data_IF_940353027436
#
_entry.id   IF_940353027436
#
_cell.length_a   1.000
_cell.length_b   1.000
_cell.length_c   1.000
_cell.angle_alpha   90.00
_cell.angle_beta   90.00
_cell.angle_gamma   90.00
#
_symmetry.space_group_name_H-M   'P 1'
#
loop_
_entity.id
_entity.type
_entity.pdbx_description
1 polymer ?
#
# COMPACT_ATOMS: atom_id res chain seq x y z
N UNK A 1 -27.88 25.86 -58.02
CA UNK A 1 -28.13 25.58 -56.47
C UNK A 1 -27.27 25.15 -56.31
N UNK A 2 -26.23 25.16 -55.17
CA UNK A 2 -25.32 23.96 -55.23
C UNK A 2 -25.72 23.78 -53.85
N UNK A 3 -26.32 22.72 -52.93
CA UNK A 3 -26.51 22.26 -51.75
C UNK A 3 -24.79 21.90 -51.08
N UNK A 4 -24.28 22.68 -50.41
CA UNK A 4 -23.22 22.32 -49.72
C UNK A 4 -23.58 21.45 -48.44
N UNK A 5 -23.77 20.24 -48.66
CA UNK A 5 -23.56 19.63 -47.11
C UNK A 5 -22.28 19.81 -46.35
N UNK A 6 -22.63 20.76 -45.79
CA UNK A 6 -21.74 20.45 -44.43
C UNK A 6 -21.41 19.42 -43.63
N UNK A 7 -21.11 18.34 -43.86
CA UNK A 7 -21.03 17.47 -42.94
C UNK A 7 -20.29 17.47 -41.67
N UNK A 8 -20.87 18.43 -40.54
CA UNK A 8 -19.87 18.34 -39.45
C UNK A 8 -19.38 16.84 -39.18
N UNK A 9 -18.48 16.42 -39.00
CA UNK A 9 -17.82 14.93 -38.12
C UNK A 9 -17.69 15.34 -36.88
N UNK A 10 -18.92 15.50 -36.13
CA UNK A 10 -18.72 15.74 -34.78
C UNK A 10 -17.72 14.52 -34.21
N UNK A 11 -16.51 14.58 -34.37
CA UNK A 11 -15.35 13.44 -33.65
C UNK A 11 -15.81 12.94 -32.05
N UNK A 12 -16.48 12.40 -31.58
CA UNK A 12 -16.94 12.33 -30.28
C UNK A 12 -15.50 11.77 -30.04
N UNK A 13 -14.69 12.50 -29.66
CA UNK A 13 -13.67 11.95 -28.47
C UNK A 13 -14.16 11.34 -27.74
N UNK A 14 -13.91 10.27 -28.04
CA UNK A 14 -13.97 8.52 -26.95
C UNK A 14 -12.54 8.92 -25.64
N UNK A 15 -12.78 10.07 -25.08
CA UNK A 15 -12.09 10.04 -24.10
C UNK A 15 -12.36 9.40 -22.78
N UNK A 16 -11.44 7.75 -23.60
CA UNK A 16 -11.32 6.39 -22.75
C UNK A 16 -10.94 7.30 -21.03
N UNK A 17 -11.78 7.14 -20.18
CA UNK A 17 -11.89 7.50 -18.83
C UNK A 17 -10.98 5.94 -18.59
N UNK A 18 -9.71 6.05 -18.33
CA UNK A 18 -8.92 5.17 -17.87
C UNK A 18 -9.02 5.37 -16.18
N UNK A 19 -9.95 4.20 -15.73
CA UNK A 19 -10.53 4.52 -14.12
C UNK A 19 -8.95 4.33 -13.81
N UNK A 20 -8.55 5.12 -12.98
CA UNK A 20 -7.53 5.45 -12.16
C UNK A 20 -7.97 4.78 -10.99
N UNK A 21 -6.65 3.84 -9.62
CA UNK A 21 -6.97 3.30 -8.85
C UNK A 21 -7.61 4.12 -8.07
N UNK A 22 -8.20 3.38 -7.01
CA UNK A 22 -8.38 3.81 -5.99
C UNK A 22 -10.13 2.83 -5.23
N UNK A 23 -10.81 3.29 -4.52
CA UNK A 23 -12.39 2.48 -4.34
C UNK A 23 -13.30 2.87 -5.77
N UNK A 24 -14.07 1.90 -6.01
CA UNK A 24 -15.10 1.36 -6.83
C UNK A 24 -15.08 0.42 -7.67
N UNK A 25 -14.23 -0.14 -6.97
CA UNK A 25 -14.06 -1.77 -8.13
C UNK A 25 -14.19 -3.11 -6.90
N UNK A 26 -14.01 -3.83 -7.03
CA UNK A 26 -14.15 -5.64 -7.05
C UNK A 26 -12.80 -6.67 -6.21
N UNK A 27 -11.95 -5.84 -6.27
CA UNK A 27 -10.01 -6.71 -5.72
C UNK A 27 -9.77 -5.98 -4.58
N UNK A 28 -9.16 -6.74 -3.46
CA UNK A 28 -9.01 -6.63 -2.37
C UNK A 28 -6.96 -6.71 -2.28
N UNK A 29 -6.31 -5.82 -1.52
CA UNK A 29 -5.29 -6.05 -0.66
C UNK A 29 -5.27 -6.59 0.56
N UNK A 30 -4.09 -7.22 0.51
CA UNK A 30 -4.42 -7.90 2.18
C UNK A 30 -2.80 -8.34 2.09
N UNK A 31 -2.50 -8.10 3.83
CA UNK A 31 -1.41 -8.72 3.92
C UNK A 31 -1.09 -8.94 5.55
N UNK A 32 0.11 -8.97 6.25
CA UNK A 32 0.67 -8.99 7.67
C UNK A 32 1.83 -8.16 7.83
N UNK A 33 1.46 -7.90 9.06
CA UNK A 33 2.82 -7.03 9.99
C UNK A 33 3.17 -7.60 11.02
N UNK A 34 4.48 -8.07 10.91
CA UNK A 34 5.30 -8.65 12.11
C UNK A 34 6.13 -7.61 12.79
N UNK A 35 6.31 -7.62 13.79
CA UNK A 35 7.19 -7.04 14.54
C UNK A 35 8.17 -8.24 15.05
N UNK A 36 9.78 -6.95 14.32
CA UNK A 36 10.80 -7.69 15.24
C UNK A 36 11.43 -6.47 16.32
N UNK A 37 11.66 -7.74 17.56
CA UNK A 37 12.04 -6.89 18.65
C UNK A 37 13.62 -7.61 18.81
N UNK A 38 14.71 -6.58 18.88
CA UNK A 38 16.11 -6.71 18.93
C UNK A 38 16.53 -6.69 20.49
N UNK A 39 16.93 -7.68 21.01
CA UNK A 39 17.47 -7.54 22.15
C UNK A 39 19.33 -7.39 22.31
N UNK A 40 19.68 -6.41 23.19
CA UNK A 40 20.88 -6.02 23.53
C UNK A 40 21.41 -6.99 24.34
N UNK A 41 22.22 -8.24 24.20
CA UNK A 41 22.82 -9.45 24.96
C UNK A 41 24.20 -9.08 25.16
N UNK A 42 24.61 -7.69 25.81
CA UNK A 42 26.20 -7.63 26.16
C UNK A 42 26.95 -6.98 24.77
N UNK A 43 26.35 -6.36 24.26
CA UNK A 43 26.33 -5.47 22.97
C UNK A 43 26.16 -6.58 21.12
N UNK A 44 25.64 -7.65 21.76
CA UNK A 44 25.33 -8.38 20.92
C UNK A 44 23.47 -8.48 20.39
N UNK A 45 23.20 -8.12 19.46
CA UNK A 45 21.72 -7.87 18.77
C UNK A 45 21.60 -9.23 18.72
N UNK A 46 20.68 -9.69 19.22
CA UNK A 46 19.70 -10.81 19.21
C UNK A 46 18.69 -10.46 18.77
N UNK A 47 18.20 -11.76 18.12
CA UNK A 47 16.46 -11.78 17.07
C UNK A 47 15.69 -12.24 18.56
N UNK A 48 14.78 -11.58 19.53
CA UNK A 48 14.32 -12.26 20.52
C UNK A 48 12.56 -12.55 19.99
N UNK A 49 12.10 -11.89 19.51
CA UNK A 49 10.74 -12.24 19.29
C UNK A 49 10.45 -11.96 17.77
N UNK A 50 9.75 -12.51 17.16
CA UNK A 50 8.92 -12.25 16.03
C UNK A 50 7.52 -12.29 16.35
N UNK A 51 6.58 -11.35 16.19
CA UNK A 51 5.60 -11.43 16.52
C UNK A 51 4.70 -10.83 15.31
N UNK A 52 3.17 -11.12 15.68
CA UNK A 52 2.19 -10.34 14.89
C UNK A 52 1.86 -9.28 15.58
N UNK A 53 1.99 -7.77 14.65
CA UNK A 53 1.91 -6.27 15.12
C UNK A 53 0.26 -5.96 15.50
N UNK A 54 -0.50 -6.16 16.27
CA UNK A 54 -1.67 -5.95 16.22
C UNK A 54 -1.93 -4.39 16.12
N UNK A 55 -3.45 -3.71 15.91
CA UNK A 55 -3.22 -2.24 16.12
C UNK A 55 -2.49 -1.13 15.59
N UNK A 56 -1.78 -1.89 14.25
CA UNK A 56 -0.69 -1.16 13.44
C UNK A 56 -1.18 -0.50 12.68
N UNK A 57 -1.03 0.85 12.16
CA UNK A 57 -1.43 1.70 11.22
C UNK A 57 -1.28 1.03 10.06
N UNK A 58 -1.45 0.58 8.56
CA UNK A 58 -1.20 0.76 7.53
C UNK A 58 -1.71 1.16 6.41
N UNK A 59 -1.00 1.69 5.99
CA UNK A 59 -1.54 3.14 4.72
C UNK A 59 -1.24 2.68 3.62
N UNK A 60 -2.09 3.55 2.44
CA UNK A 60 -2.71 2.91 1.21
C UNK A 60 -2.11 4.26 0.14
N UNK A 61 -1.66 4.52 -0.94
CA UNK A 61 -1.61 5.57 -1.99
C UNK A 61 -2.22 5.03 -3.03
N UNK A 62 -3.38 5.45 -3.78
CA UNK A 62 -3.92 5.02 -5.06
C UNK A 62 -3.31 5.86 -5.89
N UNK A 63 -1.89 5.20 -6.10
CA UNK A 63 -0.24 5.37 -7.24
C UNK A 63 0.64 4.95 -7.20
N UNK A 64 1.44 5.15 -7.49
CA UNK A 64 3.11 4.16 -7.53
C UNK A 64 4.07 5.49 -6.93
N UNK A 65 3.21 6.25 -6.55
CA UNK A 65 4.19 7.32 -5.82
C UNK A 65 4.60 7.66 -4.99
N UNK A 66 5.54 7.71 -4.07
CA UNK A 66 5.39 7.16 -2.36
C UNK A 66 5.47 8.63 -2.17
N UNK A 67 6.02 9.77 -2.62
CA UNK A 67 5.51 11.17 -1.83
C UNK A 67 3.87 11.33 -2.02
N UNK A 68 2.67 10.60 -2.39
CA UNK A 68 1.47 11.02 -2.37
C UNK A 68 1.25 11.10 -0.73
N UNK A 69 0.29 11.77 -0.77
CA UNK A 69 -0.57 11.63 0.52
C UNK A 69 -1.67 10.51 0.45
N UNK A 70 -1.53 9.28 1.54
CA UNK A 70 -2.07 8.22 1.68
C UNK A 70 -3.52 8.73 1.37
N UNK A 71 -4.34 8.10 1.07
CA UNK A 71 -5.70 8.08 0.31
C UNK A 71 -6.64 7.35 1.20
N UNK A 72 -6.16 5.91 1.74
CA UNK A 72 -6.73 5.68 3.06
C UNK A 72 -5.71 4.77 3.89
N UNK A 73 -6.51 4.26 5.17
CA UNK A 73 -5.38 3.66 6.19
C UNK A 73 -6.72 2.52 6.66
N UNK A 74 -5.89 1.29 7.79
CA UNK A 74 -6.05 0.64 8.42
C UNK A 74 -5.59 0.17 9.72
N UNK A 75 -6.01 -0.08 10.67
CA UNK A 75 -5.38 -0.67 11.77
C UNK A 75 -5.23 -2.32 11.52
N UNK A 76 -4.13 -3.00 11.91
CA UNK A 76 -3.99 -4.49 11.79
C UNK A 76 -4.86 -4.91 12.99
N UNK A 77 -5.82 -6.04 12.28
CA UNK A 77 -6.26 -7.28 13.50
C UNK A 77 -5.41 -7.54 14.69
N UNK A 78 -5.97 -8.33 15.34
CA UNK A 78 -5.23 -8.96 16.49
C UNK A 78 -3.93 -9.98 16.13
N UNK A 79 -4.57 -10.27 14.75
CA UNK A 79 -3.50 -11.36 14.05
C UNK A 79 -2.92 -10.24 13.09
N UNK A 80 -2.09 -9.01 13.20
CA UNK A 80 -1.77 -8.46 12.22
C UNK A 80 -2.12 -8.02 11.08
N UNK A 81 -3.13 -8.83 10.26
CA UNK A 81 -3.63 -8.50 9.01
C UNK A 81 -4.38 -7.16 8.60
N UNK A 82 -4.15 -6.65 7.50
CA UNK A 82 -4.46 -5.74 7.26
C UNK A 82 -5.04 -5.66 5.78
N UNK A 83 -6.32 -4.68 5.39
CA UNK A 83 -7.14 -5.18 4.02
C UNK A 83 -7.64 -4.18 3.81
N UNK A 84 -7.33 -3.73 2.70
CA UNK A 84 -8.20 -2.76 1.35
C UNK A 84 -8.66 -3.73 0.56
N UNK A 85 -10.43 -3.25 0.45
CA UNK A 85 -11.38 -3.86 -0.06
C UNK A 85 -12.23 -2.88 -1.31
N UNK A 86 -12.73 -3.45 -2.23
CA UNK A 86 -13.24 -2.36 -3.09
C UNK A 86 -12.38 -1.38 -3.85
N UNK A 87 -11.30 -2.40 -4.76
CA UNK A 87 -10.19 -1.19 -5.26
C UNK A 87 -10.44 -1.58 -6.28
N UNK A 88 -10.23 -0.56 -7.15
CA UNK A 88 -10.35 -0.78 -9.14
C UNK A 88 -9.03 -1.18 -9.66
N UNK A 89 -9.34 -1.92 -10.55
CA UNK A 89 -7.27 -1.50 -11.70
C UNK A 89 -6.45 -0.66 -11.10
N UNK A 90 -4.97 -1.09 -11.00
CA UNK A 90 -4.42 0.44 -11.11
C UNK A 90 -3.19 -0.04 -10.81
N UNK A 91 -2.38 1.32 -9.84
CA UNK A 91 -1.08 1.04 -9.38
C UNK A 91 -1.34 1.46 -8.06
N UNK A 92 -0.82 0.83 -6.87
CA UNK A 92 -0.82 1.13 -5.25
C UNK A 92 0.10 0.77 -5.04
N UNK A 93 0.77 1.75 -3.87
CA UNK A 93 1.85 1.90 -2.69
C UNK A 93 0.91 1.42 -1.40
N UNK A 94 1.73 0.45 -0.80
CA UNK A 94 1.30 0.28 0.55
C UNK A 94 2.43 0.54 1.73
N UNK A 95 2.04 1.44 2.23
CA UNK A 95 3.04 1.30 3.80
C UNK A 95 2.96 1.53 5.11
N UNK A 96 3.40 1.37 6.05
CA UNK A 96 4.01 1.09 7.24
C UNK A 96 4.75 1.87 8.11
N UNK A 97 5.03 2.30 9.19
CA UNK A 97 6.46 3.05 9.86
C UNK A 97 6.92 1.77 10.82
N UNK A 98 8.25 1.88 10.48
CA UNK A 98 8.71 1.45 11.30
C UNK A 98 9.92 2.37 12.36
N UNK A 99 10.05 1.80 13.79
CA UNK A 99 10.61 3.05 14.64
C UNK A 99 12.52 2.67 15.04
N UNK A 100 13.08 1.71 14.34
CA UNK A 100 14.25 1.24 14.44
C UNK A 100 15.12 0.64 13.18
N UNK A 101 16.11 1.00 12.74
CA UNK A 101 16.98 0.83 12.10
C UNK A 101 18.35 0.11 12.50
N UNK A 102 18.56 -1.04 11.39
CA UNK A 102 19.07 -1.93 12.40
C UNK A 102 20.76 -1.00 12.32
N UNK A 103 20.79 -0.28 10.87
CA UNK A 103 22.27 0.32 11.04
C UNK A 103 22.78 1.42 11.89
N UNK A 104 21.49 1.52 12.83
CA UNK A 104 21.84 2.74 13.76
C UNK A 104 22.05 3.80 13.15
N UNK A 105 21.49 4.43 12.20
CA UNK A 105 21.93 5.89 11.47
C UNK A 105 20.52 6.72 11.55
N UNK A 106 19.53 5.85 11.88
CA UNK A 106 18.34 6.36 12.04
C UNK A 106 17.49 6.66 12.99
N UNK A 107 17.41 7.24 14.03
CA UNK A 107 16.84 7.57 14.85
C UNK A 107 15.15 7.92 14.29
N UNK A 108 14.02 7.56 14.78
CA UNK A 108 12.76 7.83 14.42
C UNK A 108 11.53 6.57 13.42
N UNK A 109 10.51 7.55 13.31
CA UNK A 109 9.74 6.01 12.41
C UNK A 109 10.14 6.38 11.06
N UNK A 110 10.38 5.50 10.27
CA UNK A 110 10.71 5.87 8.73
C UNK A 110 9.47 4.83 8.23
N UNK A 111 9.36 5.26 6.74
CA UNK A 111 8.08 4.32 5.94
C UNK A 111 9.30 3.22 5.41
N UNK A 112 8.07 2.17 5.27
CA UNK A 112 8.71 0.86 4.19
C UNK A 112 7.27 0.45 3.38
N UNK A 113 7.70 0.81 2.03
CA UNK A 113 6.88 0.67 1.03
C UNK A 113 6.92 -0.45 0.11
N UNK A 114 5.48 -1.02 -0.25
CA UNK A 114 5.55 -1.89 -1.12
C UNK A 114 4.20 -1.33 -1.97
N UNK A 115 4.67 -1.74 -2.94
CA UNK A 115 3.99 -1.84 -4.20
C UNK A 115 3.82 -3.06 -4.80
N UNK A 116 1.76 -2.80 -5.47
CA UNK A 116 1.61 -3.24 -6.25
C UNK A 116 0.50 -2.94 -7.59
N UNK A 117 0.50 -3.52 -8.72
CA UNK A 117 -0.33 -3.65 -9.27
C UNK A 117 -1.87 -4.59 -9.26
N UNK A 118 -2.93 -3.93 -9.36
CA UNK A 118 -4.12 -4.80 -9.11
C UNK A 118 -4.23 -4.62 -11.07
N UNK A 119 -3.73 -5.65 -11.66
CA UNK A 119 -4.06 -6.06 -13.14
C UNK A 119 -5.67 -6.83 -13.62
N UNK A 120 -6.78 -7.36 -12.46
CA UNK A 120 -7.73 -7.84 -12.51
C UNK A 120 -8.64 -7.59 -11.16
N UNK A 121 -10.20 -8.13 -11.72
CA UNK A 121 -11.57 -7.43 -11.27
C UNK A 121 -11.80 -8.81 -9.70
N UNK A 122 -12.14 -8.71 -9.07
CA UNK A 122 -12.78 -9.88 -8.16
C UNK A 122 -11.92 -10.77 -7.47
N UNK A 123 -10.33 -9.79 -7.52
CA UNK A 123 -9.10 -10.72 -7.37
C UNK A 123 -8.93 -10.09 -5.67
N UNK A 124 -8.36 -11.20 -4.89
CA UNK A 124 -7.68 -11.02 -3.86
C UNK A 124 -6.29 -10.74 -4.01
N UNK A 125 -5.22 -10.01 -3.59
CA UNK A 125 -4.02 -9.37 -3.70
C UNK A 125 -3.07 -10.27 -2.41
N UNK A 126 -2.47 -11.11 -2.40
CA UNK A 126 -1.93 -11.00 -0.99
C UNK A 126 -0.25 -10.34 -0.99
N UNK A 127 -0.09 -9.73 -0.13
CA UNK A 127 1.51 -8.65 -0.23
C UNK A 127 2.48 -9.68 0.65
N UNK A 128 3.59 -9.70 0.43
CA UNK A 128 4.72 -10.01 1.54
C UNK A 128 4.45 -8.90 2.81
N UNK A 129 4.51 -10.09 3.72
CA UNK A 129 4.37 -9.65 5.19
C UNK A 129 5.59 -8.40 5.44
N UNK A 130 4.70 -7.49 5.98
CA UNK A 130 5.95 -6.02 6.72
C UNK A 130 6.55 -6.84 7.92
N UNK A 131 8.14 -7.02 7.87
CA UNK A 131 8.49 -7.18 8.72
C UNK A 131 9.19 -5.81 9.61
N UNK A 132 8.66 -5.19 10.67
CA UNK A 132 8.70 -3.73 10.92
C UNK A 132 9.76 -4.23 12.22
N UNK A 133 10.80 -3.36 12.32
CA UNK A 133 11.72 -3.68 13.88
C UNK A 133 10.86 -2.46 14.94
N UNK A 134 11.06 -2.74 16.17
CA UNK A 134 10.49 -1.98 17.20
C UNK A 134 11.77 -1.85 18.15
N UNK A 135 11.94 -0.67 18.34
CA UNK A 135 13.29 -0.58 19.70
C UNK A 135 12.87 -1.30 20.46
N UNK A 136 13.39 -2.24 20.99
CA UNK A 136 13.25 -2.52 22.92
C UNK A 136 13.52 -1.77 23.60
N UNK A 137 12.28 -1.42 24.02
CA UNK A 137 12.08 -0.65 25.49
C UNK A 137 11.60 -1.37 26.51
#
# INVERSE_FOLDING_TARGET
>A
MRNLIVILAIAIGFSACKKEAGEGGSSVIKGKVYQLSLWDNNGVWDTLVYKLDAEKEVYIIYSDNENDIYDDSFDTHWNGEYRFEFLRKGDYTIYTYANFDTSGVMEGAYPVFKHLTIDANNKTFILDDFVIFKDPS
#
